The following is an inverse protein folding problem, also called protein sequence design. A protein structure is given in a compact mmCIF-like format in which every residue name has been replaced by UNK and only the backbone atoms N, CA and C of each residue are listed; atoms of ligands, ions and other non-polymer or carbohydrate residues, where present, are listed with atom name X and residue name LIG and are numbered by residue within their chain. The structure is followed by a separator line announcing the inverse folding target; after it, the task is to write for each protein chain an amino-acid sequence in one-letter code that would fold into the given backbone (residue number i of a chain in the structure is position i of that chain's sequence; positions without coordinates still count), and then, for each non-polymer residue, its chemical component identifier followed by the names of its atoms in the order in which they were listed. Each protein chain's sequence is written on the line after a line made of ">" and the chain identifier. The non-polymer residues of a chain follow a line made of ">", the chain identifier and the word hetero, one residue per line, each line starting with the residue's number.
data_IF_095562414530
#
_entry.id   IF_095562414530
#
_cell.length_a   1.000
_cell.length_b   1.000
_cell.length_c   1.000
_cell.angle_alpha   90.00
_cell.angle_beta   90.00
_cell.angle_gamma   90.00
#
_symmetry.space_group_name_H-M   'P 1'
#
loop_
_entity.id
_entity.type
_entity.pdbx_description
1 polymer ?
#
# COMPACT_ATOMS: atom_id res chain seq x y z
N UNK A 1 13.59 -23.02 10.19
CA UNK A 1 12.62 -23.90 10.38
C UNK A 1 10.94 -23.50 10.03
N UNK A 2 10.44 -22.14 10.28
CA UNK A 2 9.08 -22.62 9.67
C UNK A 2 8.89 -22.29 7.99
N UNK A 3 9.91 -21.87 7.35
CA UNK A 3 9.83 -22.08 5.63
C UNK A 3 10.21 -23.15 5.06
N UNK A 4 9.76 -24.42 5.95
CA UNK A 4 9.69 -25.56 5.68
C UNK A 4 8.52 -26.22 6.49
N UNK A 5 7.64 -25.31 7.11
CA UNK A 5 6.19 -26.18 7.94
C UNK A 5 5.16 -25.86 6.96
N UNK A 6 4.21 -26.61 6.42
CA UNK A 6 3.20 -26.69 5.87
C UNK A 6 2.00 -25.91 6.35
N UNK A 7 2.22 -25.43 7.96
CA UNK A 7 1.18 -24.76 8.44
C UNK A 7 1.17 -23.16 8.12
N UNK A 8 2.76 -23.11 7.57
CA UNK A 8 3.22 -21.87 7.48
C UNK A 8 2.57 -21.35 5.48
N UNK A 9 1.90 -20.29 5.52
CA UNK A 9 1.42 -19.91 4.14
C UNK A 9 2.75 -19.77 3.21
N UNK A 10 2.10 -20.33 1.68
CA UNK A 10 3.07 -20.40 0.79
C UNK A 10 4.15 -19.15 0.80
N UNK A 11 3.57 -17.53 0.90
CA UNK A 11 4.52 -17.00 1.08
C UNK A 11 5.63 -16.60 1.84
N UNK A 12 6.06 -17.67 3.16
CA UNK A 12 6.73 -17.81 3.87
C UNK A 12 7.78 -19.15 3.66
N UNK A 13 7.11 -19.85 2.45
CA UNK A 13 7.55 -20.86 2.06
C UNK A 13 8.54 -21.13 1.03
N UNK A 14 9.75 -21.70 1.15
CA UNK A 14 10.80 -22.11 0.44
C UNK A 14 10.03 -22.39 -1.28
N UNK A 15 9.54 -23.64 -0.90
CA UNK A 15 9.07 -24.07 -2.21
C UNK A 15 7.29 -23.70 -2.45
N UNK A 16 7.37 -22.52 -1.83
CA UNK A 16 5.84 -21.72 -1.83
C UNK A 16 5.59 -21.66 -3.31
N UNK A 17 3.90 -21.73 -4.28
CA UNK A 17 3.67 -21.18 -4.78
C UNK A 17 4.24 -19.99 -5.06
N UNK A 18 5.06 -19.52 -6.74
CA UNK A 18 5.41 -18.48 -7.22
C UNK A 18 6.80 -17.94 -6.13
N UNK A 19 6.99 -18.25 -5.34
CA UNK A 19 7.94 -18.29 -3.81
C UNK A 19 9.50 -18.50 -4.17
N UNK A 20 10.14 -17.70 -3.75
CA UNK A 20 11.57 -18.29 -3.89
C UNK A 20 12.52 -18.48 -2.76
N UNK A 21 13.53 -18.92 -1.91
CA UNK A 21 14.15 -19.42 -0.71
C UNK A 21 14.53 -18.03 -0.28
N UNK A 22 15.20 -17.08 -1.20
CA UNK A 22 15.15 -15.59 -0.63
C UNK A 22 14.25 -14.69 -0.17
N UNK A 23 13.01 -14.88 -0.86
CA UNK A 23 11.67 -14.57 -0.67
C UNK A 23 11.05 -14.64 0.27
N UNK A 24 11.10 -16.32 0.72
CA UNK A 24 10.23 -16.84 1.80
C UNK A 24 11.42 -16.37 3.51
N UNK A 25 12.66 -16.44 3.00
CA UNK A 25 13.44 -15.60 4.12
C UNK A 25 12.97 -14.53 4.71
N UNK A 26 12.93 -13.36 3.50
CA UNK A 26 12.32 -12.15 3.84
C UNK A 26 11.35 -12.18 4.32
N UNK A 27 10.27 -12.36 3.93
CA UNK A 27 9.49 -12.35 4.26
C UNK A 27 9.29 -13.03 5.94
N UNK A 28 9.77 -14.15 5.91
CA UNK A 28 9.71 -14.66 7.44
C UNK A 28 10.45 -13.53 8.65
N UNK A 29 11.64 -12.95 7.67
CA UNK A 29 12.04 -12.08 8.87
C UNK A 29 10.82 -10.77 9.43
N UNK A 30 10.05 -10.23 8.37
CA UNK A 30 9.28 -9.32 8.72
C UNK A 30 8.01 -9.76 9.60
N UNK A 31 8.04 -10.96 9.22
CA UNK A 31 7.01 -11.76 10.49
C UNK A 31 7.37 -11.86 11.45
N UNK A 32 8.41 -12.02 12.16
CA UNK A 32 9.69 -12.33 13.20
C UNK A 32 9.44 -11.18 13.65
N UNK A 33 9.77 -9.97 12.87
CA UNK A 33 10.02 -8.24 13.44
C UNK A 33 8.39 -8.35 14.40
N UNK A 34 7.79 -7.97 12.94
CA UNK A 34 6.45 -7.92 13.43
C UNK A 34 5.65 -8.58 14.84
N UNK A 35 6.11 -10.40 15.14
CA UNK A 35 5.39 -11.32 15.92
C UNK A 35 6.23 -10.32 17.37
N UNK A 36 7.45 -9.87 16.90
CA UNK A 36 8.71 -9.42 18.81
C UNK A 36 7.90 -8.37 18.79
N UNK A 37 7.68 -7.30 18.36
CA UNK A 37 6.85 -6.11 18.40
C UNK A 37 5.34 -5.93 19.02
N UNK A 38 4.92 -6.98 18.49
CA UNK A 38 3.42 -7.47 19.32
C UNK A 38 3.57 -8.04 20.71
N UNK A 39 4.09 -8.76 20.89
CA UNK A 39 4.38 -10.12 21.42
C UNK A 39 3.71 -11.42 21.35
N UNK A 40 3.69 -11.76 20.08
CA UNK A 40 2.77 -12.75 19.55
C UNK A 40 3.51 -13.72 19.04
N UNK A 41 2.95 -15.23 18.75
CA UNK A 41 3.42 -16.29 18.37
C UNK A 41 3.78 -15.86 16.88
N UNK A 42 5.26 -15.80 16.85
CA UNK A 42 5.58 -16.10 15.21
C UNK A 42 4.76 -16.92 13.89
N UNK A 43 3.79 -18.11 14.53
CA UNK A 43 3.79 -19.23 13.61
C UNK A 43 2.04 -18.17 13.90
N UNK A 44 1.19 -17.59 14.57
CA UNK A 44 0.19 -16.82 14.33
C UNK A 44 0.44 -15.44 13.39
N UNK A 45 1.40 -15.10 13.82
CA UNK A 45 1.88 -13.83 12.87
C UNK A 45 1.63 -14.15 11.42
N UNK A 46 2.66 -15.09 10.99
CA UNK A 46 2.86 -15.56 9.63
C UNK A 46 1.42 -16.12 8.91
N UNK A 47 0.46 -16.46 9.90
CA UNK A 47 -1.07 -17.51 9.18
C UNK A 47 -2.00 -16.05 8.94
N UNK A 48 -1.94 -15.29 9.69
CA UNK A 48 -2.69 -13.98 10.06
C UNK A 48 -2.22 -12.55 8.90
N UNK A 49 -0.46 -12.45 8.46
CA UNK A 49 -0.22 -11.60 7.94
C UNK A 49 0.15 -12.24 6.87
N UNK A 50 -0.39 -11.33 5.76
CA UNK A 50 0.16 -11.23 4.44
C UNK A 50 0.63 -10.06 3.90
N UNK A 51 1.28 -10.52 2.71
CA UNK A 51 1.41 -9.75 1.50
C UNK A 51 0.62 -8.99 0.63
N UNK A 52 0.41 -8.03 0.43
CA UNK A 52 -0.99 -8.01 -0.91
C UNK A 52 0.22 -6.43 -1.41
N UNK A 53 -0.04 -6.05 -2.36
CA UNK A 53 1.07 -5.51 -3.49
C UNK A 53 2.07 -4.99 -2.76
N UNK A 54 3.14 -6.16 -2.64
CA UNK A 54 4.47 -5.82 -1.84
C UNK A 54 4.03 -5.12 -0.75
N UNK A 55 3.12 -5.33 0.50
CA UNK A 55 2.85 -4.54 2.09
C UNK A 55 2.27 -5.67 2.60
N UNK A 56 2.71 -5.43 3.97
CA UNK A 56 2.05 -6.62 4.79
C UNK A 56 0.72 -6.13 4.77
N UNK A 57 0.47 -6.90 5.36
CA UNK A 57 -1.55 -6.68 5.72
C UNK A 57 -2.49 -7.46 6.32
N UNK A 58 -2.96 -7.03 7.03
CA UNK A 58 -3.64 -8.03 8.52
C UNK A 58 -4.94 -8.90 7.72
N UNK A 59 -5.22 -9.66 8.21
CA UNK A 59 -6.45 -10.61 7.89
C UNK A 59 -7.21 -9.80 8.83
N UNK A 60 -8.61 -9.13 8.55
CA UNK A 60 -9.54 -8.58 9.45
C UNK A 60 -9.94 -8.88 11.03
N UNK A 61 -10.08 -10.52 10.20
CA UNK A 61 -10.39 -11.41 11.40
C UNK A 61 -9.72 -11.15 12.54
N UNK A 62 -8.00 -11.18 11.98
CA UNK A 62 -7.07 -11.68 12.96
C UNK A 62 -7.15 -10.21 13.58
N UNK A 63 -7.56 -9.41 13.47
CA UNK A 63 -7.13 -7.32 13.68
C UNK A 63 -8.76 -7.37 15.18
N UNK A 64 -9.93 -7.89 14.35
CA UNK A 64 -11.20 -8.03 15.10
C UNK A 64 -10.45 -8.84 16.71
N UNK A 65 -9.99 -10.05 16.37
CA UNK A 65 -9.76 -11.16 17.34
C UNK A 65 -8.48 -10.51 18.74
N UNK A 66 -7.81 -9.25 17.89
CA UNK A 66 -6.79 -8.80 18.67
C UNK A 66 -7.55 -8.01 19.67
N UNK A 67 -8.24 -6.99 19.08
CA UNK A 67 -8.85 -6.42 19.72
C UNK A 67 -9.33 -6.96 20.58
N UNK A 68 -10.54 -7.54 20.60
CA UNK A 68 -11.33 -8.59 21.92
C UNK A 68 -10.35 -9.11 22.97
N UNK A 69 -9.04 -9.77 22.29
CA UNK A 69 -8.24 -10.06 23.04
C UNK A 69 -7.24 -9.54 23.82
N UNK A 70 -6.88 -8.53 23.33
CA UNK A 70 -6.33 -7.19 24.21
C UNK A 70 -6.15 -6.86 25.45
N UNK A 71 -7.41 -7.06 26.54
CA UNK A 71 -7.59 -6.71 27.41
C UNK A 71 -7.98 -5.37 27.78
N UNK A 72 -7.78 -4.22 27.24
CA UNK A 72 -7.96 -2.85 27.04
C UNK A 72 -9.44 -2.99 27.03
N UNK A 73 -10.48 -3.33 25.77
CA UNK A 73 -11.69 -2.93 25.88
C UNK A 73 -12.15 -4.26 26.11
N UNK A 74 -13.62 -3.99 25.76
CA UNK A 74 -14.99 -4.88 25.66
C UNK A 74 -14.67 -5.57 24.02
N UNK A 75 -15.63 -6.75 23.93
CA UNK A 75 -15.39 -7.25 22.36
C UNK A 75 -16.13 -6.41 21.71
N UNK A 76 -15.98 -6.01 20.17
CA UNK A 76 -16.09 -5.43 19.28
C UNK A 76 -17.51 -5.57 18.66
N UNK A 77 -18.54 -5.03 18.82
CA UNK A 77 -19.58 -4.97 18.42
C UNK A 77 -19.80 -3.85 17.06
N UNK A 78 -21.15 -4.23 16.28
CA UNK A 78 -21.45 -3.84 15.05
C UNK A 78 -22.86 -3.43 15.01
N UNK A 79 -23.20 -2.37 14.56
CA UNK A 79 -24.44 -1.44 14.54
C UNK A 79 -25.12 -1.24 13.25
N UNK A 80 -25.91 -1.67 12.71
CA UNK A 80 -26.57 -1.82 11.29
C UNK A 80 -27.16 -1.30 11.11
N UNK A 81 -27.53 -0.12 10.19
CA UNK A 81 -28.31 1.06 10.44
C UNK A 81 -29.20 0.21 8.31
N UNK A 82 -30.50 0.40 8.33
CA UNK A 82 -30.80 0.45 6.95
C UNK A 82 -31.08 1.63 6.54
N UNK A 83 -30.56 2.38 5.25
CA UNK A 83 -30.77 3.60 4.87
C UNK A 83 -31.07 3.54 3.50
N UNK A 84 -32.33 2.62 2.94
CA UNK A 84 -32.85 2.54 1.93
C UNK A 84 -32.13 2.30 0.85
N UNK A 85 -32.71 2.72 -0.32
CA UNK A 85 -31.92 2.06 -1.22
C UNK A 85 -30.84 3.24 -2.05
N UNK A 86 -29.68 3.10 -2.77
CA UNK A 86 -28.62 3.63 -2.84
C UNK A 86 -29.43 4.90 -3.80
N UNK A 87 -29.64 4.67 -4.88
CA UNK A 87 -30.37 5.59 -5.99
C UNK A 87 -29.01 5.71 -6.85
N UNK A 88 -29.39 6.80 -7.64
CA UNK A 88 -28.30 7.26 -8.76
C UNK A 88 -26.50 7.77 -8.12
N UNK A 89 -25.80 7.00 -8.33
CA UNK A 89 -24.55 7.70 -8.17
C UNK A 89 -23.32 7.52 -9.64
N UNK A 90 -23.58 8.99 -10.16
CA UNK A 90 -22.65 9.28 -11.16
C UNK A 90 -24.07 9.30 -12.37
N UNK A 91 -23.03 8.76 -13.44
CA UNK A 91 -24.52 7.98 -14.81
C UNK A 91 -24.95 6.58 -14.23
N UNK A 92 -24.74 5.44 -13.33
CA UNK A 92 -24.80 4.57 -12.58
C UNK A 92 -26.14 4.47 -11.79
N UNK A 93 -27.21 3.57 -12.49
CA UNK A 93 -28.48 3.34 -11.23
C UNK A 93 -28.21 2.38 -10.63
N UNK A 94 -28.43 2.15 -9.24
CA UNK A 94 -27.84 1.36 -8.14
C UNK A 94 -29.18 1.65 -7.18
N UNK A 95 -30.03 2.04 -7.60
CA UNK A 95 -31.66 1.94 -7.45
C UNK A 95 -32.26 0.32 -6.46
N UNK A 96 -31.38 -0.98 -7.07
CA UNK A 96 -31.49 -1.87 -6.39
C UNK A 96 -31.07 -2.69 -5.24
N UNK A 97 -29.78 -1.72 -5.09
CA UNK A 97 -29.03 -2.20 -4.21
C UNK A 97 -29.70 -0.84 -2.83
N UNK A 98 -29.67 -1.80 -1.78
CA UNK A 98 -29.26 -1.70 -0.46
C UNK A 98 -29.03 -0.98 0.19
N UNK A 99 -28.72 0.26 0.61
CA UNK A 99 -28.38 1.42 1.19
C UNK A 99 -27.93 0.84 3.04
N UNK A 100 -27.00 0.20 3.15
CA UNK A 100 -26.29 -0.91 4.30
C UNK A 100 -25.44 0.19 4.96
N UNK A 101 -26.04 0.82 6.33
CA UNK A 101 -24.58 1.22 7.02
C UNK A 101 -23.99 0.70 8.33
N UNK A 102 -22.98 0.59 8.80
CA UNK A 102 -22.20 -0.53 9.54
C UNK A 102 -21.43 0.51 10.65
N UNK A 103 -21.82 0.75 11.75
CA UNK A 103 -20.28 1.05 12.87
C UNK A 103 -20.09 0.23 13.72
N UNK A 104 -18.69 0.28 13.76
CA UNK A 104 -18.38 -0.27 15.06
C UNK A 104 -17.99 0.14 15.87
N UNK A 105 -18.17 -0.75 17.17
CA UNK A 105 -18.14 0.38 18.31
C UNK A 105 -17.93 -0.82 19.47
N UNK A 106 -17.55 -0.20 20.56
CA UNK A 106 -16.93 -0.27 21.99
C UNK A 106 -16.89 0.19 23.44
N UNK A 107 -16.33 -0.28 24.23
CA UNK A 107 -16.06 0.58 25.50
C UNK A 107 -14.79 -0.09 26.31
N UNK A 108 -13.85 1.48 26.66
CA UNK A 108 -12.67 0.59 27.47
C UNK A 108 -13.00 0.17 28.04
N UNK A 109 -12.24 -0.47 28.84
CA UNK A 109 -12.54 -1.32 30.47
C UNK A 109 -13.12 -0.40 30.95
N UNK A 110 -14.01 -0.49 31.89
CA UNK A 110 -13.90 0.47 33.54
C UNK A 110 -14.18 1.96 32.79
N UNK A 111 -14.63 2.16 31.59
CA UNK A 111 -15.22 3.65 31.21
C UNK A 111 -16.75 3.21 30.24
N UNK A 112 -17.12 4.59 30.68
CA UNK A 112 -18.63 4.25 30.12
C UNK A 112 -19.08 4.85 28.76
N UNK A 113 -17.40 5.44 28.53
CA UNK A 113 -17.41 6.21 27.41
C UNK A 113 -17.86 4.88 26.18
N UNK A 114 -18.22 5.57 24.85
CA UNK A 114 -18.79 5.10 24.03
C UNK A 114 -17.36 4.86 22.62
N UNK A 115 -16.79 4.33 21.93
CA UNK A 115 -15.78 4.52 20.86
C UNK A 115 -16.59 3.94 19.65
N UNK A 116 -16.84 4.79 18.57
CA UNK A 116 -17.79 4.66 17.86
C UNK A 116 -17.06 5.06 16.68
N UNK A 117 -16.59 4.02 15.42
CA UNK A 117 -16.16 4.17 14.34
C UNK A 117 -16.67 5.42 13.70
N UNK A 118 -15.99 5.95 12.25
CA UNK A 118 -17.03 6.63 11.88
C UNK A 118 -17.67 5.47 10.19
N UNK A 119 -19.45 6.49 10.24
CA UNK A 119 -20.22 5.16 9.31
C UNK A 119 -19.64 4.71 7.95
N UNK A 120 -19.39 3.29 7.82
CA UNK A 120 -19.34 3.04 6.81
C UNK A 120 -20.23 2.46 6.05
N UNK A 121 -20.86 3.02 4.35
CA UNK A 121 -21.81 2.26 3.94
C UNK A 121 -22.07 2.19 2.48
N UNK A 122 -22.77 1.22 2.04
CA UNK A 122 -22.72 0.77 0.28
C UNK A 122 -22.54 1.87 -0.19
N UNK A 123 -23.24 2.94 -0.77
CA UNK A 123 -23.49 4.10 -1.06
C UNK A 123 -21.94 4.31 -1.14
N UNK A 124 -21.16 4.56 -0.23
CA UNK A 124 -19.75 5.08 0.39
C UNK A 124 -18.94 3.96 -0.35
N UNK A 125 -18.79 2.88 -0.42
CA UNK A 125 -18.13 1.90 -1.25
C UNK A 125 -18.08 2.04 -2.55
N UNK A 126 -19.49 2.00 -3.11
CA UNK A 126 -19.89 2.66 -4.66
C UNK A 126 -19.46 3.41 -4.65
N UNK A 127 -19.23 4.81 -4.14
CA UNK A 127 -18.35 6.24 -4.44
C UNK A 127 -16.77 6.01 -4.50
N UNK A 128 -16.49 4.95 -3.85
CA UNK A 128 -14.69 4.91 -4.13
C UNK A 128 -14.48 3.86 -4.70
N UNK A 129 -15.27 3.20 -5.80
CA UNK A 129 -15.01 2.36 -6.51
C UNK A 129 -14.97 0.87 -5.97
N UNK A 130 -14.69 0.49 -4.76
CA UNK A 130 -14.72 -0.31 -4.08
C UNK A 130 -15.98 -1.92 -4.90
N UNK A 131 -17.05 -1.39 -4.73
CA UNK A 131 -18.29 -2.39 -4.84
C UNK A 131 -18.56 -2.67 -5.92
N UNK A 132 -17.65 -1.51 -7.26
CA UNK A 132 -17.50 -1.67 -9.10
C UNK A 132 -16.67 -2.94 -9.24
N UNK A 133 -15.79 -3.12 -8.77
CA UNK A 133 -14.71 -4.05 -9.09
C UNK A 133 -15.18 -5.35 -9.66
N UNK A 134 -14.83 -5.84 -10.69
CA UNK A 134 -14.71 -7.55 -10.57
C UNK A 134 -14.32 -8.35 -9.68
N UNK A 135 -15.15 -8.67 -9.32
CA UNK A 135 -15.54 -10.20 -8.16
C UNK A 135 -15.46 -9.42 -6.64
N UNK A 136 -15.63 -8.00 -6.74
CA UNK A 136 -16.30 -7.63 -5.87
C UNK A 136 -16.57 -8.22 -4.50
N UNK A 137 -16.43 -8.40 -3.26
CA UNK A 137 -16.72 -9.24 -2.14
C UNK A 137 -17.97 -7.97 -1.51
N UNK A 138 -17.97 -6.92 -2.00
CA UNK A 138 -19.00 -6.45 -1.46
C UNK A 138 -20.20 -5.85 -2.26
N UNK A 139 -20.08 -6.91 -3.45
CA UNK A 139 -21.57 -7.73 -3.99
C UNK A 139 -21.93 -8.40 -3.33
N UNK A 140 -21.10 -9.36 -2.73
CA UNK A 140 -21.64 -10.63 -2.70
C UNK A 140 -21.61 -11.54 -1.57
N UNK A 141 -20.75 -10.38 -0.22
CA UNK A 141 -20.66 -10.47 1.18
C UNK A 141 -21.12 -8.72 1.74
N UNK A 142 -21.98 -8.05 1.64
CA UNK A 142 -21.84 -7.24 1.99
C UNK A 142 -21.35 -6.49 3.34
N UNK A 143 -22.13 -7.22 3.82
CA UNK A 143 -22.28 -7.16 5.60
C UNK A 143 -20.97 -7.32 5.84
N UNK A 144 -20.40 -7.98 5.86
CA UNK A 144 -19.17 -8.75 5.81
C UNK A 144 -18.30 -7.77 6.02
N UNK A 145 -18.08 -7.49 4.64
CA UNK A 145 -17.12 -6.12 4.08
C UNK A 145 -17.10 -5.05 4.85
N UNK A 146 -18.73 -4.72 5.08
CA UNK A 146 -19.60 -3.51 5.84
C UNK A 146 -18.47 -3.28 7.36
N UNK A 147 -18.68 -4.59 8.13
CA UNK A 147 -17.69 -5.18 9.77
C UNK A 147 -16.26 -5.33 9.29
N UNK A 148 -15.54 -5.46 8.42
CA UNK A 148 -14.21 -5.68 8.74
C UNK A 148 -13.92 -4.04 8.13
N UNK A 149 -14.52 -3.29 7.08
CA UNK A 149 -14.07 -1.95 7.13
C UNK A 149 -14.15 -0.97 8.85
N UNK A 150 -15.27 -1.22 9.06
CA UNK A 150 -15.41 -0.66 10.43
C UNK A 150 -14.48 -1.08 11.13
N UNK A 151 -14.41 -2.05 11.32
CA UNK A 151 -13.74 -2.51 12.49
C UNK A 151 -11.87 -1.95 12.78
N UNK A 152 -11.64 -2.36 10.97
CA UNK A 152 -10.41 -1.48 10.07
C UNK A 152 -9.82 -0.01 11.01
N UNK A 153 -11.10 0.73 10.46
CA UNK A 153 -11.02 2.17 10.73
C UNK A 153 -11.46 2.90 12.75
N UNK A 154 -12.10 1.56 13.06
CA UNK A 154 -12.13 2.11 14.74
C UNK A 154 -10.93 1.28 15.17
N UNK A 155 -10.15 0.48 14.56
CA UNK A 155 -8.47 0.39 15.20
C UNK A 155 -7.97 1.43 14.93
N UNK A 156 -7.60 1.75 13.81
CA UNK A 156 -7.27 2.73 13.10
C UNK A 156 -6.98 4.44 14.07
N UNK A 157 -8.38 4.35 14.73
CA UNK A 157 -7.97 5.72 16.05
C UNK A 157 -8.16 5.56 17.18
N UNK A 158 -8.54 3.99 17.25
CA UNK A 158 -8.52 4.13 18.76
C UNK A 158 -7.64 2.78 19.58
N UNK A 159 -6.55 2.08 18.73
CA UNK A 159 -5.81 1.12 19.01
C UNK A 159 -4.88 1.07 17.77
N UNK A 160 -4.43 1.94 17.21
CA UNK A 160 -3.45 2.00 15.89
C UNK A 160 -2.29 1.03 16.50
N UNK A 161 -1.57 1.28 17.71
CA UNK A 161 -0.45 0.10 18.14
C UNK A 161 -1.46 -1.97 18.22
N UNK A 162 -2.46 -1.92 17.70
CA UNK A 162 -2.62 -3.43 17.71
C UNK A 162 -2.60 -3.83 16.58
N UNK A 163 -2.44 -2.66 15.36
CA UNK A 163 -2.43 -2.66 13.85
C UNK A 163 -1.07 -2.18 13.16
N UNK A 164 -0.24 -1.94 14.13
CA UNK A 164 0.91 -1.27 14.25
C UNK A 164 0.88 -0.36 12.93
N UNK A 165 -0.38 0.73 12.78
CA UNK A 165 -0.61 1.11 11.37
C UNK A 165 -0.97 0.18 9.85
N UNK A 166 -0.52 -0.90 10.00
CA UNK A 166 -0.60 -1.79 9.18
C UNK A 166 -2.26 -1.23 7.99
N UNK A 167 -2.65 -1.27 7.20
CA UNK A 167 -4.05 -2.14 6.94
C UNK A 167 -4.23 -3.43 6.84
N UNK A 168 -5.63 -3.78 6.72
CA UNK A 168 -6.01 -4.67 6.49
C UNK A 168 -5.96 -5.80 5.00
N UNK A 169 -6.07 -7.17 4.46
CA UNK A 169 -5.92 -7.40 3.04
C UNK A 169 -7.18 -6.68 2.64
N UNK A 170 -8.30 -6.69 2.72
CA UNK A 170 -9.50 -6.07 2.30
C UNK A 170 -9.27 -4.85 1.52
N UNK A 171 -8.68 -4.05 3.25
CA UNK A 171 -8.47 -2.48 2.35
C UNK A 171 -7.18 -2.23 1.00
N UNK A 172 -6.68 -2.87 1.38
CA UNK A 172 -5.29 -3.68 -0.03
C UNK A 172 -6.05 -3.97 -0.80
N UNK A 173 -6.98 -4.71 -1.17
CA UNK A 173 -7.46 -5.09 -2.27
C UNK A 173 -8.20 -4.29 -2.64
N UNK A 174 -9.18 -3.18 -1.76
CA UNK A 174 -10.13 -2.26 -2.27
C UNK A 174 -9.09 -1.13 -3.10
N UNK A 175 -8.23 -0.91 -2.41
CA UNK A 175 -7.64 -0.18 -3.22
C UNK A 175 -6.72 -0.27 -4.73
N UNK A 176 -7.24 0.72 -5.87
CA UNK A 176 -6.67 0.80 -6.98
C UNK A 176 -5.22 1.47 -6.89
N UNK A 177 -4.37 0.89 -7.04
CA UNK A 177 -2.98 1.52 -7.66
C UNK A 177 -3.08 2.08 -8.65
N UNK A 178 -2.80 3.13 -8.47
CA UNK A 178 -2.49 4.22 -9.95
C UNK A 178 -1.34 3.66 -10.46
N UNK A 179 -0.75 2.70 -11.36
CA UNK A 179 0.91 2.82 -11.55
C UNK A 179 1.05 4.06 -12.22
N UNK A 180 1.99 4.37 -11.24
CA UNK A 180 2.63 5.83 -11.45
C UNK A 180 3.87 5.46 -12.70
N UNK A 181 3.89 5.59 -13.57
CA UNK A 181 4.42 5.38 -14.96
C UNK A 181 5.46 6.42 -14.79
N UNK A 182 7.07 6.14 -13.94
CA UNK A 182 8.21 6.71 -14.24
C UNK A 182 8.15 7.26 -15.41
N UNK A 183 7.43 8.79 -15.27
CA UNK A 183 8.28 9.79 -17.05
C UNK A 183 9.28 10.77 -16.88
N UNK A 184 10.53 10.04 -15.91
CA UNK A 184 11.59 10.76 -15.42
C UNK A 184 12.15 10.86 -17.08
N UNK A 185 12.25 9.90 -17.13
CA UNK A 185 13.05 9.54 -18.65
C UNK A 185 12.10 9.91 -19.99
N UNK A 186 11.06 9.94 -19.83
CA UNK A 186 10.19 10.22 -21.02
C UNK A 186 10.84 11.90 -21.05
N UNK A 187 10.82 12.88 -20.00
CA UNK A 187 10.47 14.53 -19.38
C UNK A 187 12.35 14.53 -20.32
N UNK A 188 13.06 13.78 -19.42
CA UNK A 188 14.40 13.84 -19.98
C UNK A 188 14.70 14.21 -20.95
N UNK A 189 14.45 12.90 -21.98
CA UNK A 189 14.60 12.25 -23.78
C UNK A 189 13.72 13.94 -24.60
N UNK A 190 12.93 14.22 -23.45
CA UNK A 190 12.24 15.07 -24.38
C UNK A 190 12.52 16.94 -23.87
N UNK A 191 13.85 16.86 -22.93
CA UNK A 191 14.40 18.55 -22.26
C UNK A 191 15.56 18.25 -23.43
N UNK A 192 16.46 16.90 -23.57
CA UNK A 192 17.20 16.56 -24.12
C UNK A 192 16.82 16.61 -25.73
N UNK A 193 15.95 16.56 -26.02
CA UNK A 193 15.38 17.17 -27.62
C UNK A 193 14.65 18.33 -28.25
N UNK A 194 14.19 19.13 -27.41
CA UNK A 194 14.35 20.30 -27.12
C UNK A 194 15.82 21.56 -26.92
N UNK A 195 16.63 20.74 -25.78
CA UNK A 195 17.47 21.59 -25.80
C UNK A 195 18.67 21.31 -26.87
N UNK A 196 18.54 20.33 -27.76
CA UNK A 196 19.20 19.81 -28.84
C UNK A 196 18.45 20.95 -30.14
N UNK A 197 17.22 21.23 -30.26
CA UNK A 197 16.68 22.04 -30.97
C UNK A 197 16.76 23.74 -31.16
N UNK A 198 17.21 23.89 -29.78
CA UNK A 198 17.67 25.34 -29.62
C UNK A 198 19.05 25.42 -29.74
N UNK A 199 19.23 25.21 -31.03
CA UNK A 199 20.95 25.94 -31.31
C UNK A 199 21.14 27.53 -30.98
N UNK A 200 21.85 27.84 -30.33
CA UNK A 200 22.31 28.72 -29.87
C UNK A 200 23.03 29.48 -31.15
N UNK A 201 22.29 30.94 -31.42
CA UNK A 201 23.13 31.17 -32.59
C UNK A 201 23.79 31.91 -31.65
N UNK A 202 24.88 31.65 -31.99
CA UNK A 202 26.44 32.31 -31.26
C UNK A 202 26.33 33.68 -32.38
N UNK A 203 26.31 35.40 -31.89
CA UNK A 203 25.99 36.34 -31.94
C UNK A 203 27.89 36.60 -32.11
N UNK A 204 28.20 36.96 -33.13
CA UNK A 204 29.80 37.21 -32.77
C UNK A 204 29.76 38.76 -32.72
N UNK A 205 30.39 39.42 -31.01
CA UNK A 205 30.39 40.48 -30.74
C UNK A 205 31.33 41.75 -31.14
N UNK A 206 32.10 41.25 -32.09
CA UNK A 206 32.68 42.25 -33.00
C UNK A 206 32.23 42.92 -34.15
N UNK A 207 31.20 42.38 -34.94
CA UNK A 207 30.19 42.28 -36.45
C UNK A 207 29.21 42.27 -36.20
N UNK A 208 28.51 41.57 -35.21
CA UNK A 208 27.06 41.56 -34.92
C UNK A 208 26.38 40.50 -36.02
N UNK A 209 26.65 39.70 -36.61
CA UNK A 209 26.10 38.87 -37.25
C UNK A 209 25.91 37.44 -36.88
N UNK A 210 24.86 36.74 -37.20
CA UNK A 210 24.52 35.70 -36.85
C UNK A 210 25.32 34.22 -37.82
N UNK A 211 25.85 33.57 -37.05
CA UNK A 211 26.73 32.17 -37.74
C UNK A 211 26.12 31.08 -37.42
N UNK A 212 25.09 30.40 -38.63
CA UNK A 212 25.15 29.14 -38.34
C UNK A 212 25.74 28.16 -38.62
N UNK A 213 26.25 27.37 -37.89
CA UNK A 213 27.11 25.99 -38.14
C UNK A 213 26.83 25.63 -39.12
N UNK A 214 27.96 25.51 -40.19
CA UNK A 214 27.94 24.11 -41.28
C UNK A 214 28.84 23.53 -40.77
N UNK A 215 28.15 21.98 -41.23
CA UNK A 215 29.13 20.83 -41.04
C UNK A 215 30.17 20.23 -40.59
N UNK A 216 30.56 20.22 -39.13
CA UNK A 216 31.55 19.19 -39.00
C UNK A 216 31.42 17.63 -38.94
N UNK A 217 32.58 17.86 -39.51
CA UNK A 217 32.99 16.17 -40.37
C UNK A 217 33.02 14.92 -39.63
N UNK A 218 32.68 14.21 -39.15
CA UNK A 218 33.14 12.81 -38.71
C UNK A 218 34.20 12.70 -38.75
N UNK A 219 34.97 12.83 -37.09
CA UNK A 219 35.93 12.41 -36.71
C UNK A 219 36.11 11.68 -35.43
N UNK A 220 36.92 10.03 -35.90
CA UNK A 220 37.06 8.72 -35.16
C UNK A 220 37.27 9.34 -33.74
N UNK A 221 37.52 9.39 -33.14
CA UNK A 221 38.66 8.73 -31.68
C UNK A 221 37.73 8.11 -30.67
N UNK A 222 37.58 6.98 -29.99
CA UNK A 222 37.80 5.78 -28.85
C UNK A 222 38.11 6.88 -27.74
N UNK A 223 37.44 6.63 -26.67
CA UNK A 223 38.23 7.60 -25.23
C UNK A 223 38.18 5.87 -24.28
N UNK A 224 39.88 5.86 -23.85
CA UNK A 224 40.03 4.90 -23.18
C UNK A 224 39.63 5.09 -21.77
N UNK A 225 39.30 4.04 -20.99
CA UNK A 225 39.24 4.24 -20.01
C UNK A 225 40.31 4.54 -18.26
N UNK A 226 39.59 5.29 -17.68
CA UNK A 226 40.63 5.51 -16.55
C UNK A 226 40.50 4.22 -15.70
N UNK A 227 41.29 3.90 -14.76
CA UNK A 227 41.87 2.84 -13.97
C UNK A 227 41.28 3.35 -12.77
N UNK A 228 40.80 3.07 -11.88
CA UNK A 228 40.45 3.01 -10.28
C UNK A 228 41.77 3.36 -9.43
N UNK A 229 41.67 4.13 -8.29
CA UNK A 229 42.79 4.26 -7.23
C UNK A 229 42.29 5.39 -6.22
N UNK A 230 41.89 5.05 -5.09
CA UNK A 230 41.88 5.72 -3.89
C UNK A 230 40.75 5.73 -3.00
N UNK A 231 41.40 4.62 -1.98
CA UNK A 231 40.94 4.83 -0.50
C UNK A 231 40.97 5.92 0.22
N UNK A 232 40.20 6.64 0.94
CA UNK A 232 40.10 7.18 2.16
C UNK A 232 38.50 6.67 3.13
N UNK A 233 38.90 6.36 4.05
CA UNK A 233 38.85 6.80 5.65
C UNK A 233 37.34 6.86 5.77
N UNK A 234 36.70 5.92 7.06
CA UNK A 234 35.78 6.07 7.41
C UNK A 234 36.05 7.59 8.80
N UNK A 235 35.19 8.25 9.10
CA UNK A 235 34.95 9.17 10.55
C UNK A 235 33.67 8.72 10.71
N UNK A 236 34.38 8.52 12.12
CA UNK A 236 33.11 7.68 13.43
C UNK A 236 32.53 9.07 14.03
N UNK A 237 30.95 9.03 13.88
CA UNK A 237 30.33 9.48 15.26
C UNK A 237 29.34 9.33 15.90
N UNK A 238 29.05 9.46 17.21
CA UNK A 238 28.85 8.80 18.05
C UNK A 238 27.22 9.47 18.09
N UNK A 239 26.19 8.46 18.76
CA UNK A 239 25.02 8.36 19.88
C UNK A 239 24.25 7.59 18.97
#
# INVERSE_FOLDING_TARGET
>A
MFSASELVPDCYRAEGKGNTPQKAIANCMIALDVASRIGASPLMVMQNLYIVYGRPSWSAKFLIATVNTCGRFEPLKFRFTNLGKVGNIGNVDYSNVDNIECVAYTKAKGSDELLESSPISISLAIKEGWYSKNGSKWQTMPKQMLMYRAASWWTGVYAPELSMGMRTVEENEDIQYVEYEDVTQKVEREVDTETAKETIDFVDTETGEIMKPENAKEGDTSPEQPQSEGQEKIAKAPF
#
